data_IF_843737043625
#
_entry.id   IF_843737043625
#
_cell.length_a   1.000
_cell.length_b   1.000
_cell.length_c   1.000
_cell.angle_alpha   90.00
_cell.angle_beta   90.00
_cell.angle_gamma   90.00
#
_symmetry.space_group_name_H-M   'P 1'
#
loop_
_entity.id
_entity.type
_entity.pdbx_description
1 polymer ?
#
# COMPACT_ATOMS: atom_id res chain seq x y z
N UNK A 1 -6.28 -1.40 9.97
CA UNK A 1 -5.27 -1.82 10.68
C UNK A 1 -4.75 -1.00 12.45
N UNK A 2 -4.29 -0.44 12.25
CA UNK A 2 -3.65 0.68 13.51
C UNK A 2 -5.30 0.76 14.46
N UNK A 3 -6.45 0.98 13.58
CA UNK A 3 -7.36 0.93 14.61
C UNK A 3 -7.79 -0.15 15.36
N UNK A 4 -7.94 -1.19 14.30
CA UNK A 4 -8.48 -2.44 14.60
C UNK A 4 -7.60 -3.30 15.62
N UNK A 5 -6.35 -2.54 15.61
CA UNK A 5 -5.71 -3.15 16.67
C UNK A 5 -5.03 -2.30 17.87
N UNK A 6 -5.82 -1.27 18.07
CA UNK A 6 -6.29 -0.05 19.01
C UNK A 6 -5.07 0.02 19.42
N UNK A 7 -3.57 0.22 18.52
CA UNK A 7 -2.56 1.03 18.41
C UNK A 7 -2.74 2.55 18.67
N UNK A 8 -2.17 3.35 19.70
CA UNK A 8 -1.69 4.35 19.32
C UNK A 8 -1.11 5.20 17.94
N UNK A 9 -1.27 6.16 17.84
CA UNK A 9 -0.53 6.57 16.23
C UNK A 9 -0.52 8.35 16.02
N UNK A 10 0.27 8.94 15.18
CA UNK A 10 0.00 10.21 14.79
C UNK A 10 0.14 9.90 13.29
N UNK A 11 -1.09 10.76 12.68
CA UNK A 11 -0.67 10.83 10.95
C UNK A 11 -0.16 12.28 11.09
N UNK A 12 0.92 11.78 10.00
CA UNK A 12 1.43 12.76 9.22
C UNK A 12 0.86 12.85 7.72
N UNK A 13 0.55 14.25 7.54
CA UNK A 13 0.10 14.68 6.26
C UNK A 13 1.31 14.45 4.96
N UNK A 14 0.92 13.67 3.89
CA UNK A 14 1.40 13.88 2.67
C UNK A 14 0.61 14.22 1.68
N UNK A 15 0.96 15.60 1.04
CA UNK A 15 0.21 16.19 0.11
C UNK A 15 0.45 15.79 -1.76
N UNK A 16 -0.28 14.87 -2.23
CA UNK A 16 0.48 14.08 -3.38
C UNK A 16 0.70 15.51 -4.41
N UNK A 17 -0.60 16.31 -4.31
CA UNK A 17 -0.97 16.97 -5.34
C UNK A 17 0.42 18.53 -5.47
N UNK A 18 0.89 18.40 -4.48
CA UNK A 18 2.08 19.73 -4.25
C UNK A 18 3.64 18.73 -4.21
N UNK A 19 3.14 17.00 -4.59
CA UNK A 19 4.47 16.24 -4.99
C UNK A 19 5.28 15.93 -3.48
N UNK A 20 5.17 16.26 -1.92
CA UNK A 20 5.57 16.64 -0.80
C UNK A 20 6.61 14.95 -0.91
N UNK A 21 5.83 13.76 -1.50
CA UNK A 21 6.56 12.62 -1.56
C UNK A 21 7.75 12.62 -2.30
N UNK A 22 8.15 13.48 -3.42
CA UNK A 22 9.16 13.26 -3.48
C UNK A 22 10.26 14.10 -3.18
N UNK A 23 10.46 15.03 -1.76
CA UNK A 23 10.99 15.60 -1.03
C UNK A 23 11.83 14.72 -0.56
N UNK A 24 13.75 15.21 -0.46
CA UNK A 24 14.28 14.33 0.25
C UNK A 24 14.22 13.54 1.53
N UNK A 25 12.95 13.95 2.18
CA UNK A 25 13.21 13.93 3.76
C UNK A 25 12.07 12.64 3.31
N UNK A 26 11.20 12.80 2.84
CA UNK A 26 10.12 11.50 2.54
C UNK A 26 10.68 10.45 1.72
N UNK A 27 11.91 10.99 1.33
CA UNK A 27 12.34 9.63 -0.10
C UNK A 27 13.61 8.80 1.01
N UNK A 28 13.77 9.61 1.69
CA UNK A 28 14.60 8.58 3.12
C UNK A 28 13.96 7.97 3.84
N UNK A 29 12.25 7.64 3.92
CA UNK A 29 11.66 6.72 4.51
C UNK A 29 10.92 5.82 3.63
N UNK A 30 10.58 6.39 2.30
CA UNK A 30 10.01 5.63 1.11
C UNK A 30 10.80 6.32 -0.18
N UNK A 31 11.65 5.03 -0.45
CA UNK A 31 12.55 5.31 -1.94
C UNK A 31 11.71 5.16 -3.06
N UNK A 32 10.40 4.98 -2.88
CA UNK A 32 9.96 4.87 -3.74
C UNK A 32 8.35 6.03 -3.64
N UNK A 33 8.94 7.27 -3.08
CA UNK A 33 7.76 8.12 -3.14
C UNK A 33 6.31 7.89 -3.05
N UNK A 34 6.19 6.58 -2.41
CA UNK A 34 4.53 6.30 -2.10
C UNK A 34 4.52 6.36 -0.79
N UNK A 35 3.11 6.54 -0.43
CA UNK A 35 2.81 6.27 1.11
C UNK A 35 1.47 4.86 0.52
N UNK A 36 1.36 4.43 1.45
CA UNK A 36 1.45 4.74 3.28
C UNK A 36 3.26 4.22 3.46
N UNK A 37 3.58 4.91 4.74
CA UNK A 37 4.46 4.64 5.28
C UNK A 37 4.62 5.17 6.82
N UNK A 38 5.09 3.96 7.48
CA UNK A 38 4.96 4.23 9.18
C UNK A 38 6.79 4.16 9.70
N UNK A 39 6.62 4.80 10.58
CA UNK A 39 7.99 4.51 11.66
C UNK A 39 7.86 4.68 13.04
N UNK A 40 7.83 3.32 12.94
CA UNK A 40 8.35 2.68 14.94
C UNK A 40 9.20 3.38 15.76
N UNK A 41 8.76 4.63 16.30
CA UNK A 41 9.87 5.16 17.46
C UNK A 41 10.63 4.29 18.48
N UNK A 42 10.11 3.58 18.54
CA UNK A 42 10.48 2.59 19.98
C UNK A 42 11.12 1.53 19.06
N UNK A 43 11.26 1.04 18.08
CA UNK A 43 12.29 0.61 17.38
C UNK A 43 13.38 1.19 16.36
N UNK A 44 12.98 2.50 15.99
CA UNK A 44 13.65 3.36 14.96
C UNK A 44 13.97 2.57 13.92
N UNK A 45 12.93 2.59 13.34
CA UNK A 45 12.62 1.97 11.82
C UNK A 45 11.29 2.10 11.29
N UNK A 46 11.96 2.28 9.87
CA UNK A 46 10.65 2.79 8.96
C UNK A 46 10.43 1.87 8.08
N UNK A 47 8.90 1.85 7.61
CA UNK A 47 8.78 0.40 7.05
C UNK A 47 7.48 1.35 5.62
N UNK A 48 8.03 0.80 4.92
CA UNK A 48 7.03 1.01 3.40
C UNK A 48 6.39 -0.14 2.66
N UNK A 49 5.46 -0.19 1.97
CA UNK A 49 4.80 -1.44 1.62
C UNK A 49 3.84 -1.46 2.43
N UNK A 50 2.65 -1.27 1.79
CA UNK A 50 1.31 -1.51 3.02
C UNK A 50 1.30 -2.87 3.19
N UNK A 51 1.47 -3.85 2.49
CA UNK A 51 1.58 -5.08 2.60
C UNK A 51 2.32 -5.55 3.86
N UNK A 52 3.96 -5.04 3.98
CA UNK A 52 5.02 -5.31 4.67
C UNK A 52 4.28 -4.42 6.11
N UNK A 53 3.93 -3.30 5.77
CA UNK A 53 3.29 -2.68 7.15
C UNK A 53 2.41 -3.34 8.14
N UNK A 54 1.45 -3.84 6.85
CA UNK A 54 0.28 -4.97 7.95
C UNK A 54 1.18 -5.79 8.39
N UNK A 55 1.99 -6.89 7.95
CA UNK A 55 2.21 -8.11 8.37
C UNK A 55 3.11 -7.55 9.95
N UNK A 56 3.97 -6.62 9.61
CA UNK A 56 4.91 -6.03 11.22
C UNK A 56 3.31 -5.43 12.09
N UNK A 57 2.53 -4.66 11.81
CA UNK A 57 1.11 -4.71 12.78
C UNK A 57 0.45 -5.85 13.31
N UNK A 58 0.52 -6.74 12.44
CA UNK A 58 0.37 -8.19 12.76
C UNK A 58 0.74 -8.80 13.71
N UNK A 59 1.94 -8.81 13.63
CA UNK A 59 2.76 -9.52 13.88
C UNK A 59 3.22 -8.66 15.64
N UNK A 60 3.60 -7.64 15.92
CA UNK A 60 3.68 -6.84 16.57
C UNK A 60 2.39 -6.86 17.58
N UNK A 61 1.29 -6.77 17.34
CA UNK A 61 -0.16 -6.73 18.17
C UNK A 61 -0.57 -8.27 18.33
N UNK A 62 -0.09 -9.21 18.05
CA UNK A 62 -0.13 -10.60 17.73
C UNK A 62 -1.48 -11.16 17.35
N UNK A 63 -2.23 -10.13 16.50
CA UNK A 63 -3.62 -10.33 15.99
C UNK A 63 -3.55 -10.15 14.20
N UNK A 64 -4.55 -11.10 13.47
CA UNK A 64 -5.00 -11.09 12.45
C UNK A 64 -3.85 -11.83 11.24
N UNK A 65 -2.16 -12.31 12.06
CA UNK A 65 -1.67 -13.32 11.51
C UNK A 65 -0.97 -14.54 12.06
N UNK A 66 -2.07 -15.36 11.93
CA UNK A 66 -1.93 -16.93 12.72
C UNK A 66 -1.33 -17.64 12.25
N UNK A 67 -0.09 -17.96 12.89
CA UNK A 67 1.13 -18.82 12.48
C UNK A 67 0.34 -20.09 12.19
N UNK A 68 -0.68 -20.94 12.16
CA UNK A 68 -0.90 -21.98 11.66
C UNK A 68 -1.67 -21.95 9.96
N UNK A 69 -2.23 -20.66 10.21
CA UNK A 69 -2.76 -19.86 8.60
C UNK A 69 -1.89 -19.14 7.84
N UNK A 70 -0.48 -18.97 7.91
CA UNK A 70 0.30 -17.94 7.64
C UNK A 70 0.61 -17.98 6.26
N UNK A 71 0.51 -19.20 6.00
CA UNK A 71 0.72 -19.48 4.07
C UNK A 71 -0.40 -18.88 3.46
N UNK A 72 -1.70 -19.39 3.99
CA UNK A 72 -2.78 -18.81 2.78
C UNK A 72 -3.15 -17.61 3.08
N UNK A 73 -2.96 -16.55 4.59
CA UNK A 73 -2.82 -15.13 4.82
C UNK A 73 -1.80 -14.64 3.62
N UNK A 74 -0.57 -15.11 3.61
CA UNK A 74 0.79 -14.62 3.20
C UNK A 74 0.12 -14.77 1.28
N UNK A 75 -0.28 -15.72 0.54
CA UNK A 75 -0.53 -15.94 -0.40
C UNK A 75 -2.08 -15.04 -0.91
N UNK A 76 -2.75 -14.53 -0.23
CA UNK A 76 -4.12 -13.29 -0.22
C UNK A 76 -3.40 -11.92 0.05
N UNK A 77 -2.69 -11.84 0.74
CA UNK A 77 -1.83 -10.15 0.73
C UNK A 77 -1.10 -10.58 -0.30
N UNK A 78 0.08 -11.19 -0.69
CA UNK A 78 1.06 -10.98 -1.96
C UNK A 78 -0.12 -11.09 -3.18
N UNK A 79 -1.21 -12.19 -3.07
CA UNK A 79 -1.88 -11.34 -4.56
C UNK A 79 -2.63 -10.05 -4.48
N UNK A 80 -2.94 -9.57 -3.50
CA UNK A 80 -3.92 -8.52 -3.28
C UNK A 80 -2.33 -6.93 -3.76
N UNK A 81 -1.22 -7.28 -3.50
CA UNK A 81 -0.15 -6.48 -3.49
C UNK A 81 0.50 -6.42 -5.20
N UNK A 82 0.71 -7.58 -5.23
CA UNK A 82 1.24 -7.81 -6.78
C UNK A 82 0.18 -7.62 -7.87
N UNK A 83 -1.37 -7.97 -8.14
CA UNK A 83 -2.07 -8.42 -8.93
C UNK A 83 -2.98 -7.24 -8.64
N UNK A 84 -4.04 -7.38 -7.33
CA UNK A 84 -5.19 -6.86 -7.24
C UNK A 84 -5.25 -5.07 -7.29
N UNK A 85 -4.03 -4.96 -6.29
CA UNK A 85 -3.90 -3.56 -6.34
C UNK A 85 -3.29 -2.74 -7.24
N UNK A 86 -2.07 -3.02 -8.50
CA UNK A 86 -1.45 -2.47 -9.13
C UNK A 86 -2.52 -2.65 -10.34
N UNK A 87 -3.32 -3.80 -10.70
CA UNK A 87 -4.44 -3.62 -11.41
C UNK A 87 -5.07 -2.75 -11.67
N UNK A 88 -5.97 -2.56 -10.57
CA UNK A 88 -6.79 -1.68 -10.24
C UNK A 88 -6.39 -0.39 -10.76
N UNK A 89 -5.43 -0.05 -10.25
CA UNK A 89 -4.54 1.40 -10.05
C UNK A 89 -4.21 1.66 -11.52
N UNK A 90 -4.08 0.38 -12.51
CA UNK A 90 -4.06 1.02 -13.67
C UNK A 90 -5.36 1.01 -14.87
N UNK A 91 -6.24 0.31 -14.20
CA UNK A 91 -7.70 0.42 -14.53
C UNK A 91 -8.36 1.74 -14.27
N UNK A 92 -8.08 2.20 -12.40
CA UNK A 92 -8.25 4.28 -12.97
C UNK A 92 -7.60 5.20 -13.66
N UNK A 93 -6.25 4.59 -13.97
CA UNK A 93 -5.67 5.22 -14.97
C UNK A 93 -6.13 5.49 -15.69
N UNK A 94 -6.51 4.54 -17.03
CA UNK A 94 -6.52 4.77 -18.07
C UNK A 94 -8.19 5.17 -17.96
N UNK A 95 -9.10 4.50 -17.22
CA UNK A 95 -10.58 4.91 -17.40
C UNK A 95 -10.91 6.63 -16.57
N UNK A 96 -10.48 6.58 -15.61
CA UNK A 96 -10.74 7.99 -14.99
C UNK A 96 -9.43 8.94 -15.16
N UNK A 97 -8.69 8.51 -15.01
CA UNK A 97 -7.43 10.26 -15.20
C UNK A 97 -7.49 10.40 -16.76
N UNK A 98 -7.03 9.21 -17.63
CA UNK A 98 -7.04 9.54 -19.07
C UNK A 98 -7.78 8.75 -19.77
N UNK A 99 -9.00 9.16 -19.74
CA UNK A 99 -9.82 8.93 -20.72
C UNK A 99 -9.82 8.86 -22.11
N UNK A 100 -9.59 7.96 -23.37
CA UNK A 100 -9.51 8.10 -24.93
C UNK A 100 -7.84 8.33 -25.08
N UNK A 101 -6.94 8.10 -24.07
CA UNK A 101 -5.63 7.91 -24.71
C UNK A 101 -4.97 7.04 -25.17
N UNK A 102 -6.09 5.91 -24.42
CA UNK A 102 -5.26 4.36 -25.33
C UNK A 102 -6.33 3.30 -25.24
N UNK A 103 -7.35 2.90 -25.92
CA UNK A 103 -8.35 2.43 -26.33
C UNK A 103 -7.96 0.67 -25.92
N UNK A 104 -6.23 0.27 -25.96
CA UNK A 104 -6.11 -0.92 -25.92
C UNK A 104 -6.11 -0.90 -24.40
N UNK A 105 -5.16 -0.15 -23.85
CA UNK A 105 -5.25 0.27 -22.00
C UNK A 105 -6.34 0.42 -21.43
N UNK A 106 -7.73 0.75 -21.92
CA UNK A 106 -8.89 0.89 -21.55
C UNK A 106 -9.43 -0.51 -21.71
N UNK A 107 -9.65 -0.87 -22.87
CA UNK A 107 -10.35 -2.20 -22.97
C UNK A 107 -9.47 -4.08 -22.10
N UNK A 108 -7.91 -3.41 -22.15
CA UNK A 108 -7.30 -4.17 -21.47
C UNK A 108 -7.90 -4.53 -19.72
N UNK A 109 -7.47 -3.49 -18.78
CA UNK A 109 -7.67 -3.32 -17.81
C UNK A 109 -9.33 -3.04 -17.06
N UNK A 110 -10.00 -2.74 -18.31
CA UNK A 110 -11.74 -3.07 -17.57
C UNK A 110 -11.51 -4.33 -17.71
N UNK A 111 -11.33 -4.83 -18.75
CA UNK A 111 -11.62 -6.96 -19.05
C UNK A 111 -11.17 -7.81 -17.64
N UNK A 112 -10.04 -7.12 -16.99
CA UNK A 112 -9.45 -7.44 -15.53
C UNK A 112 -9.98 -7.36 -14.07
N UNK A 113 -10.86 -5.84 -14.58
CA UNK A 113 -11.28 -5.06 -13.30
C UNK A 113 -12.65 -5.94 -13.05
N UNK A 114 -13.49 -6.72 -14.38
CA UNK A 114 -14.71 -6.87 -13.81
C UNK A 114 -14.72 -8.42 -13.57
#
# INVERSE_FOLDING_TARGET
MLEEIEHPYKITLVDLKKGDQFNSKFRSISPFSKIPVITDHENNISIFESGAILIYLAEKSGKFYDKNNRVLINQWLVAQVAYVGPLLGQHHQFHHYTPGKSKWGEDRYFKIAK
#
